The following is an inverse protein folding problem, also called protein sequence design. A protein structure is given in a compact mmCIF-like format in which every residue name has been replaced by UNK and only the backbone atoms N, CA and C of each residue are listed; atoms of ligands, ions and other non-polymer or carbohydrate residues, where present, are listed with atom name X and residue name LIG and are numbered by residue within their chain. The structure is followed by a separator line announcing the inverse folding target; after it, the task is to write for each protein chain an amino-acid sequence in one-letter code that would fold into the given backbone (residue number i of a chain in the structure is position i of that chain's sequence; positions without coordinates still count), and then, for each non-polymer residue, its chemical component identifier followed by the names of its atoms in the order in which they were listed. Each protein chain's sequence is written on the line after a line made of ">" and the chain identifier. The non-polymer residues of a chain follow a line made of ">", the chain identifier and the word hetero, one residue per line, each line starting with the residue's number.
data_IF_159692526030
#
_entry.id   IF_159692526030
#
_cell.length_a   1.000
_cell.length_b   1.000
_cell.length_c   1.000
_cell.angle_alpha   90.00
_cell.angle_beta   90.00
_cell.angle_gamma   90.00
#
_symmetry.space_group_name_H-M   'P 1'
#
loop_
_entity.id
_entity.type
_entity.pdbx_description
1 polymer ?
#
# COMPACT_ATOMS: atom_id res chain seq x y z
N UNK A 1 23.82 8.38 4.00
CA UNK A 1 22.65 8.76 4.87
C UNK A 1 22.97 8.98 6.07
N UNK A 2 22.53 10.24 6.92
CA UNK A 2 22.43 10.53 8.18
C UNK A 2 21.84 9.09 9.44
N UNK A 3 22.61 9.39 10.29
CA UNK A 3 22.00 8.70 11.99
C UNK A 3 20.54 8.68 11.90
N UNK A 4 19.85 10.10 11.41
CA UNK A 4 17.98 9.97 11.52
C UNK A 4 17.66 9.21 10.53
N UNK A 5 18.08 9.29 9.06
CA UNK A 5 17.34 8.25 8.37
C UNK A 5 17.30 7.05 8.33
N UNK A 6 18.26 6.42 8.84
CA UNK A 6 18.75 5.06 9.45
C UNK A 6 17.76 4.40 10.71
N UNK A 7 17.67 5.67 11.73
CA UNK A 7 16.59 4.99 12.68
C UNK A 7 14.92 5.07 12.45
N UNK A 8 14.83 6.55 11.54
CA UNK A 8 13.58 5.80 10.63
C UNK A 8 13.18 4.68 10.10
N UNK A 9 13.88 4.36 9.28
CA UNK A 9 13.25 2.84 8.30
C UNK A 9 13.82 1.92 9.47
N UNK A 10 14.35 1.91 10.57
CA UNK A 10 13.96 1.03 11.47
C UNK A 10 12.95 0.71 11.95
N UNK A 11 12.68 2.08 12.27
CA UNK A 11 11.04 2.30 13.22
C UNK A 11 10.07 1.90 12.34
N UNK A 12 10.15 1.94 11.02
CA UNK A 12 9.05 1.60 9.83
C UNK A 12 8.96 0.12 9.90
N UNK A 13 10.43 -1.18 10.36
CA UNK A 13 10.54 -2.00 10.05
C UNK A 13 9.97 -2.61 11.47
N UNK A 14 10.39 -1.90 12.72
CA UNK A 14 9.68 -2.53 13.86
C UNK A 14 8.09 -2.52 13.73
N UNK A 15 7.77 -1.44 13.17
CA UNK A 15 5.44 -1.26 13.08
C UNK A 15 5.29 -2.61 12.13
N UNK A 16 6.07 -2.73 11.11
CA UNK A 16 5.61 -3.86 10.07
C UNK A 16 5.63 -5.35 10.63
N UNK A 17 6.93 -5.72 11.63
CA UNK A 17 7.06 -6.80 12.16
C UNK A 17 6.09 -7.13 13.68
N UNK A 18 5.44 -5.53 14.29
CA UNK A 18 4.37 -5.71 15.20
C UNK A 18 3.00 -5.93 14.63
N UNK A 19 3.15 -5.71 13.75
CA UNK A 19 1.54 -6.12 12.85
C UNK A 19 1.60 -7.34 12.43
N UNK A 20 2.63 -7.49 11.82
CA UNK A 20 2.88 -9.34 11.44
C UNK A 20 2.44 -9.99 12.81
N UNK A 21 2.89 -9.53 13.82
CA UNK A 21 2.75 -10.24 14.93
C UNK A 21 1.89 -10.52 15.15
N UNK A 22 1.05 -9.47 15.74
CA UNK A 22 -0.25 -9.71 16.02
C UNK A 22 -1.37 -9.99 15.58
N UNK A 23 -1.05 -10.29 13.93
CA UNK A 23 -2.27 -11.05 13.39
C UNK A 23 -2.00 -12.40 13.77
N UNK A 24 -3.41 -12.71 13.89
CA UNK A 24 -3.41 -14.28 13.48
C UNK A 24 -4.44 -14.79 12.58
N UNK A 25 -4.91 -16.24 11.92
CA UNK A 25 -4.92 -16.04 10.86
C UNK A 25 -6.27 -16.16 10.57
N UNK A 26 -6.70 -14.52 9.64
CA UNK A 26 -7.78 -14.24 9.65
C UNK A 26 -8.67 -14.74 7.90
N UNK A 27 -9.58 -15.03 8.16
CA UNK A 27 -10.78 -15.42 7.24
C UNK A 27 -11.73 -14.53 6.66
N UNK A 28 -11.58 -14.01 5.55
CA UNK A 28 -12.47 -13.02 5.00
C UNK A 28 -13.31 -13.81 4.14
N UNK A 29 -15.19 -13.40 4.19
CA UNK A 29 -15.98 -14.35 3.72
C UNK A 29 -17.10 -13.18 2.95
N UNK A 30 -17.00 -13.42 1.72
CA UNK A 30 -17.68 -13.09 0.61
C UNK A 30 -18.70 -14.10 -0.05
N UNK A 31 -20.24 -13.63 0.08
CA UNK A 31 -21.27 -14.20 -0.81
C UNK A 31 -21.60 -14.13 -2.01
N UNK A 32 -22.16 -15.20 -2.75
CA UNK A 32 -21.93 -14.85 -4.00
C UNK A 32 -23.27 -13.75 -4.22
N UNK A 33 -23.30 -13.56 -5.66
CA UNK A 33 -23.84 -12.16 -6.47
C UNK A 33 -25.84 -12.82 -6.10
N UNK A 34 -25.64 -14.03 -6.65
CA UNK A 34 -26.63 -14.85 -6.28
C UNK A 34 -27.70 -15.19 -4.71
N UNK A 35 -26.88 -15.05 -3.59
CA UNK A 35 -27.23 -15.15 -2.59
C UNK A 35 -27.98 -14.00 -1.92
N UNK A 36 -26.55 -12.69 -3.11
CA UNK A 36 -26.94 -11.37 -2.02
C UNK A 36 -28.13 -10.98 -2.54
N UNK A 37 -28.51 -11.18 -3.41
CA UNK A 37 -29.68 -10.50 -4.50
C UNK A 37 -30.74 -10.91 -3.70
N UNK A 38 -30.98 -11.78 -2.64
CA UNK A 38 -32.54 -13.14 -1.68
C UNK A 38 -31.98 -11.82 -0.77
N UNK A 39 -31.41 -11.50 -0.14
CA UNK A 39 -31.16 -10.63 0.89
C UNK A 39 -32.28 -9.54 1.44
N UNK A 40 -32.86 -9.40 2.30
CA UNK A 40 -33.93 -8.43 3.00
C UNK A 40 -33.02 -6.87 2.34
N UNK A 41 -33.38 -5.88 2.77
CA UNK A 41 -32.77 -4.32 2.89
C UNK A 41 -32.18 -4.12 3.63
N UNK A 42 -32.20 -4.60 5.24
CA UNK A 42 -31.50 -4.68 6.11
C UNK A 42 -30.18 -5.72 6.04
N UNK A 43 -30.40 -6.43 5.45
CA UNK A 43 -28.84 -7.90 5.52
C UNK A 43 -28.39 -7.38 3.96
N UNK A 44 -28.94 -6.70 3.14
CA UNK A 44 -28.82 -6.70 1.75
C UNK A 44 -27.58 -4.74 2.44
N UNK A 45 -27.63 -4.18 3.19
CA UNK A 45 -27.10 -2.93 3.38
C UNK A 45 -25.85 -3.27 4.54
N UNK A 46 -26.04 -3.87 5.40
CA UNK A 46 -25.20 -4.54 6.54
C UNK A 46 -24.03 -5.81 5.70
N UNK A 47 -24.35 -6.34 4.91
CA UNK A 47 -23.81 -7.20 3.86
C UNK A 47 -23.00 -6.37 2.88
N UNK A 48 -23.40 -5.66 2.31
CA UNK A 48 -22.40 -4.86 1.37
C UNK A 48 -21.44 -3.62 2.22
N UNK A 49 -21.30 -3.29 3.36
CA UNK A 49 -20.31 -2.64 3.82
C UNK A 49 -20.02 -3.73 4.97
N UNK A 50 -20.37 -4.52 5.54
CA UNK A 50 -19.08 -6.07 6.09
C UNK A 50 -18.17 -5.80 5.35
N UNK A 51 -18.82 -6.46 3.61
CA UNK A 51 -17.54 -7.29 2.71
C UNK A 51 -17.11 -5.97 2.35
N UNK A 52 -17.47 -4.67 2.38
CA UNK A 52 -16.30 -3.72 2.09
C UNK A 52 -15.35 -2.87 2.95
N UNK A 53 -16.02 -3.55 4.25
CA UNK A 53 -14.64 -3.05 5.76
C UNK A 53 -13.67 -4.51 5.39
N UNK A 54 -14.19 -5.83 5.36
CA UNK A 54 -13.05 -7.00 4.88
C UNK A 54 -12.31 -6.33 4.11
N UNK A 55 -12.44 -6.15 3.03
CA UNK A 55 -11.58 -6.02 1.73
C UNK A 55 -11.10 -4.39 2.39
N UNK A 56 -11.49 -3.64 3.14
CA UNK A 56 -10.17 -2.28 3.33
C UNK A 56 -9.79 -3.03 4.55
N UNK A 57 -9.78 -3.75 4.81
CA UNK A 57 -8.87 -4.25 6.27
C UNK A 57 -7.95 -4.91 5.72
N UNK A 58 -7.88 -6.00 4.82
CA UNK A 58 -7.12 -6.96 3.79
C UNK A 58 -6.00 -5.38 3.07
N UNK A 59 -6.86 -4.48 2.56
CA UNK A 59 -5.87 -3.74 1.67
C UNK A 59 -4.96 -2.95 2.94
N UNK A 60 -5.46 -2.97 4.25
CA UNK A 60 -4.78 -2.37 4.89
C UNK A 60 -3.55 -2.77 5.53
N UNK A 61 -3.98 -4.26 6.18
CA UNK A 61 -2.96 -4.90 6.39
C UNK A 61 -1.93 -5.46 5.32
N UNK A 62 -2.26 -5.94 4.43
CA UNK A 62 -1.73 -6.58 3.50
C UNK A 62 -0.72 -5.15 2.29
N UNK A 63 -0.91 -3.98 2.13
CA UNK A 63 0.14 -2.63 2.28
C UNK A 63 1.21 -3.25 3.31
N UNK A 64 0.87 -3.08 4.38
CA UNK A 64 2.09 -3.47 5.75
C UNK A 64 2.51 -4.37 5.15
N UNK A 65 2.16 -5.32 5.23
CA UNK A 65 3.24 -6.77 4.75
C UNK A 65 3.85 -7.15 3.71
N UNK A 66 3.35 -6.49 2.70
CA UNK A 66 4.40 -6.15 0.93
C UNK A 66 4.94 -5.14 1.01
N UNK A 67 5.08 -4.05 2.29
CA UNK A 67 5.59 -3.08 2.22
C UNK A 67 7.13 -4.10 3.23
N UNK A 68 7.01 -4.22 4.33
CA UNK A 68 7.90 -5.67 5.23
C UNK A 68 8.87 -6.84 4.33
N UNK A 69 7.81 -7.35 3.24
CA UNK A 69 8.51 -7.79 2.26
C UNK A 69 9.95 -7.49 1.44
N UNK A 70 9.48 -6.22 1.07
CA UNK A 70 10.21 -5.62 -0.10
C UNK A 70 11.41 -4.80 0.79
N UNK A 71 10.79 -4.36 1.93
CA UNK A 71 11.82 -3.50 2.85
C UNK A 71 13.08 -4.88 3.00
N UNK A 72 13.13 -6.33 3.23
CA UNK A 72 13.73 -7.04 3.50
C UNK A 72 14.15 -7.51 2.46
N UNK A 73 13.52 -7.38 1.11
CA UNK A 73 14.40 -8.02 -0.51
C UNK A 73 15.35 -6.56 -0.52
N UNK A 74 15.44 -5.65 -0.04
CA UNK A 74 16.18 -3.99 -0.34
C UNK A 74 17.31 -4.66 0.45
N UNK A 75 17.15 -5.16 1.84
CA UNK A 75 18.56 -4.55 2.79
C UNK A 75 19.05 -6.11 2.55
N UNK A 76 18.13 -7.56 2.04
CA UNK A 76 19.18 -8.44 2.29
C UNK A 76 19.82 -8.03 0.72
N UNK A 77 19.40 -7.67 -0.77
CA UNK A 77 20.63 -7.03 -1.34
C UNK A 77 21.44 -6.50 -1.07
N UNK A 78 21.34 -5.25 -0.25
CA UNK A 78 22.58 -4.50 0.49
C UNK A 78 23.50 -4.80 1.04
N UNK A 79 23.43 -5.96 2.19
CA UNK A 79 23.74 -6.45 2.67
C UNK A 79 24.61 -7.97 1.59
N UNK A 80 24.47 -7.97 0.97
CA UNK A 80 24.72 -9.01 -0.24
C UNK A 80 25.78 -8.43 -1.28
N UNK A 81 25.67 -6.96 -1.17
CA UNK A 81 26.44 -5.99 -2.14
C UNK A 81 25.69 -6.51 -3.65
N UNK A 82 24.62 -6.74 -3.65
CA UNK A 82 24.19 -7.06 -4.90
C UNK A 82 23.25 -5.42 -5.59
N UNK A 83 23.78 -5.00 -6.60
CA UNK A 83 23.72 -4.01 -7.21
C UNK A 83 22.40 -4.13 -7.90
N UNK A 84 21.93 -5.10 -8.27
CA UNK A 84 20.99 -5.35 -9.22
C UNK A 84 19.75 -6.00 -8.68
N UNK A 85 20.13 -6.49 -7.44
CA UNK A 85 19.18 -7.27 -6.62
C UNK A 85 18.62 -6.00 -5.70
N UNK A 86 19.37 -5.22 -5.44
CA UNK A 86 19.01 -3.67 -5.18
C UNK A 86 18.05 -2.93 -5.95
N UNK A 87 18.78 -2.65 -6.84
CA UNK A 87 17.60 -2.00 -7.93
C UNK A 87 16.36 -2.86 -8.08
N UNK A 88 16.16 -3.59 -8.28
CA UNK A 88 14.99 -4.57 -8.73
C UNK A 88 14.21 -4.38 -7.16
N UNK A 89 14.66 -4.97 -6.07
CA UNK A 89 14.04 -4.77 -5.01
C UNK A 89 13.31 -3.27 -4.53
N UNK A 90 13.97 -2.16 -4.49
CA UNK A 90 13.59 -0.82 -4.48
C UNK A 90 12.64 -0.46 -5.46
N UNK A 91 12.55 -1.19 -6.64
CA UNK A 91 11.75 -0.50 -7.39
C UNK A 91 10.60 -0.93 -7.41
N UNK A 92 10.41 -2.56 -6.97
CA UNK A 92 9.23 -3.36 -6.42
C UNK A 92 8.59 -2.74 -5.25
N UNK A 93 9.57 -2.33 -4.13
CA UNK A 93 9.18 -1.63 -3.41
C UNK A 93 8.29 -0.12 -3.38
N UNK A 94 8.77 0.72 -4.18
CA UNK A 94 7.97 2.18 -4.96
C UNK A 94 6.69 1.58 -5.32
N UNK A 95 6.75 0.63 -6.66
CA UNK A 95 5.69 0.16 -7.03
C UNK A 95 4.37 -0.29 -6.12
N UNK A 96 5.15 -1.45 -5.12
CA UNK A 96 4.10 -1.89 -4.34
C UNK A 96 3.54 0.09 -3.10
N UNK A 97 4.70 0.37 -2.74
CA UNK A 97 4.03 2.25 -2.11
C UNK A 97 2.97 2.56 -2.75
N UNK A 98 3.16 2.53 -4.44
CA UNK A 98 2.45 3.84 -5.32
C UNK A 98 1.11 3.01 -5.30
N UNK A 99 0.86 1.36 -5.68
CA UNK A 99 -0.67 0.80 -5.63
C UNK A 99 -0.71 0.85 -4.10
N UNK A 100 -0.74 0.42 -3.06
CA UNK A 100 -1.48 0.57 -1.90
C UNK A 100 -2.04 2.08 -1.96
N UNK A 101 -0.89 3.78 -1.92
CA UNK A 101 -1.74 4.48 -1.89
C UNK A 101 -2.85 4.94 -2.73
N UNK A 102 -2.39 4.24 -3.89
CA UNK A 102 -3.80 5.09 -5.16
C UNK A 102 -4.80 4.18 -4.95
N UNK A 103 -4.58 2.89 -4.24
CA UNK A 103 -6.02 2.59 -3.81
C UNK A 103 -7.00 2.62 -2.43
N UNK A 104 -5.82 3.05 -1.71
CA UNK A 104 -6.40 3.10 0.17
C UNK A 104 -6.95 4.44 0.88
N UNK A 105 -5.90 5.34 -0.29
CA UNK A 105 -5.63 6.61 0.40
C UNK A 105 -6.77 6.88 0.13
N UNK A 106 -7.81 7.09 -1.06
CA UNK A 106 -9.18 7.75 -1.01
C UNK A 106 -10.13 6.63 -0.28
N UNK A 107 -9.71 5.72 -0.13
CA UNK A 107 -10.96 4.68 0.63
C UNK A 107 -10.99 5.47 1.97
N UNK A 108 -9.68 5.20 3.10
CA UNK A 108 -9.73 5.93 4.19
C UNK A 108 -10.86 7.05 4.79
N UNK A 109 -10.73 8.14 3.51
CA UNK A 109 -11.32 9.40 4.03
C UNK A 109 -12.61 9.26 3.42
N UNK A 110 -13.02 8.29 2.45
CA UNK A 110 -14.56 7.94 2.31
C UNK A 110 -15.29 7.16 3.35
N UNK A 111 -14.22 6.37 4.14
CA UNK A 111 -14.72 5.54 5.09
C UNK A 111 -15.33 6.57 6.01
N UNK A 112 -14.33 7.09 6.68
CA UNK A 112 -14.09 8.26 7.72
C UNK A 112 -15.17 9.55 7.31
N UNK A 113 -15.82 9.97 6.35
CA UNK A 113 -16.45 10.83 6.18
C UNK A 113 -18.41 9.95 6.36
N UNK A 114 -18.28 8.86 6.13
CA UNK A 114 -19.63 7.97 5.86
C UNK A 114 -19.58 7.09 7.52
N UNK A 115 -19.03 7.48 8.30
CA UNK A 115 -18.54 6.37 9.42
C UNK A 115 -19.33 5.83 10.24
N UNK A 116 -20.49 6.95 10.41
CA UNK A 116 -21.75 6.51 11.21
C UNK A 116 -22.49 5.83 10.61
N UNK A 117 -23.22 5.95 9.18
CA UNK A 117 -23.79 5.36 8.85
C UNK A 117 -23.46 3.98 8.43
N UNK A 118 -21.93 3.93 8.24
CA UNK A 118 -21.48 2.57 8.08
C UNK A 118 -21.50 1.53 9.21
N UNK A 119 -21.59 2.50 10.47
CA UNK A 119 -21.19 1.65 11.83
C UNK A 119 -23.47 1.63 11.97
N UNK A 120 -24.12 1.93 11.79
CA UNK A 120 -25.54 1.77 11.48
C UNK A 120 -25.99 0.50 10.68
N UNK A 121 -25.53 0.27 9.48
CA UNK A 121 -25.43 -0.80 8.69
C UNK A 121 -24.61 -1.62 9.63
N UNK A 122 -23.74 -1.78 10.10
CA UNK A 122 -22.47 -3.34 10.70
C UNK A 122 -23.76 -3.59 12.05
N UNK A 123 -24.62 -2.75 12.56
CA UNK A 123 -25.16 -2.86 14.02
C UNK A 123 -26.56 -3.56 13.31
N UNK A 124 -26.76 -2.87 11.75
CA UNK A 124 -28.39 -3.81 11.17
C UNK A 124 -29.36 -2.59 11.92
N UNK A 125 -29.16 -1.44 12.31
CA UNK A 125 -30.37 -0.56 12.55
C UNK A 125 -30.74 -0.44 11.64
N UNK A 126 -32.28 -0.87 11.57
CA UNK A 126 -33.05 -0.20 10.25
C UNK A 126 -32.99 1.16 9.92
N UNK A 127 -33.25 1.43 8.60
CA UNK A 127 -33.06 2.72 7.96
C UNK A 127 -33.75 3.31 7.09
N UNK A 128 -34.49 4.08 6.79
CA UNK A 128 -35.20 4.77 5.91
C UNK A 128 -34.56 4.29 4.29
N UNK A 129 -35.57 4.08 3.36
CA UNK A 129 -34.54 3.48 2.26
C UNK A 129 -33.68 4.54 1.04
N UNK A 130 -33.85 5.78 1.71
CA UNK A 130 -33.36 7.05 1.01
C UNK A 130 -31.55 7.14 1.61
N UNK A 131 -31.85 6.84 2.83
CA UNK A 131 -30.33 6.66 3.96
C UNK A 131 -29.59 5.31 3.25
N UNK A 132 -29.70 4.38 2.81
CA UNK A 132 -29.11 3.05 2.38
C UNK A 132 -27.87 4.12 0.86
N UNK A 133 -26.67 4.18 1.63
CA UNK A 133 -25.46 4.42 1.14
C UNK A 133 -24.91 2.99 0.38
N UNK A 134 -24.68 3.49 -1.12
CA UNK A 134 -23.21 2.68 -1.83
C UNK A 134 -22.49 3.39 -2.20
N UNK A 135 -21.20 3.09 -2.16
CA UNK A 135 -19.94 3.57 -2.88
C UNK A 135 -19.39 2.78 -3.91
N UNK A 136 -19.92 2.71 -4.93
CA UNK A 136 -18.87 2.06 -5.74
C UNK A 136 -17.62 2.17 -6.20
N UNK A 137 -17.45 3.87 -6.13
CA UNK A 137 -15.57 4.55 -6.52
C UNK A 137 -14.85 3.25 -5.09
N UNK A 138 -15.32 3.50 -4.45
CA UNK A 138 -15.02 2.74 -2.48
C UNK A 138 -14.64 1.61 -2.79
N UNK A 139 -15.36 0.61 -3.67
CA UNK A 139 -15.84 -0.94 -3.45
C UNK A 139 -14.81 -1.15 -4.76
N UNK A 140 -15.10 -0.37 -6.10
CA UNK A 140 -14.34 -0.85 -6.87
C UNK A 140 -12.53 -0.30 -6.70
N UNK A 141 -12.14 0.53 -5.89
CA UNK A 141 -10.83 0.79 -5.78
C UNK A 141 -10.14 -0.32 -4.83
N UNK A 142 -10.91 -1.02 -3.67
CA UNK A 142 -10.98 -1.88 -3.04
C UNK A 142 -10.63 -3.38 -3.23
N UNK A 143 -11.37 -3.43 -4.85
CA UNK A 143 -11.51 -4.63 -5.49
C UNK A 143 -10.45 -4.85 -6.41
N UNK A 144 -9.80 -3.65 -6.47
CA UNK A 144 -9.01 -3.30 -7.61
C UNK A 144 -7.34 -3.38 -7.39
N UNK A 145 -7.09 -2.96 -6.00
CA UNK A 145 -6.14 -3.62 -5.13
C UNK A 145 -6.11 -4.66 -4.76
N UNK A 146 -7.08 -5.49 -4.67
CA UNK A 146 -7.05 -7.00 -3.93
C UNK A 146 -7.42 -8.10 -5.40
N UNK A 147 -7.62 -7.58 -6.71
CA UNK A 147 -7.76 -8.61 -7.79
C UNK A 147 -7.01 -7.79 -8.69
N UNK A 148 -6.77 -6.45 -9.36
CA UNK A 148 -5.93 -6.20 -10.39
C UNK A 148 -4.95 -7.11 -11.00
N UNK A 149 -4.95 -7.28 -12.23
CA UNK A 149 -4.19 -8.06 -13.22
C UNK A 149 -4.10 -7.48 -14.26
N UNK A 150 -2.72 -7.64 -14.93
CA UNK A 150 -2.87 -7.44 -16.45
C UNK A 150 -4.39 -8.47 -17.26
N UNK A 151 -5.47 -7.90 -17.73
CA UNK A 151 -6.29 -9.20 -18.34
C UNK A 151 -5.87 -9.11 -20.03
N UNK A 152 -6.34 -9.82 -20.37
CA UNK A 152 -6.49 -9.85 -21.57
C UNK A 152 -7.47 -9.44 -22.61
N UNK A 153 -7.13 -9.25 -23.67
CA UNK A 153 -8.35 -8.59 -24.65
C UNK A 153 -9.65 -9.11 -24.16
N UNK A 154 -9.72 -10.64 -24.04
CA UNK A 154 -11.15 -11.18 -24.56
C UNK A 154 -11.56 -11.36 -22.76
N UNK A 155 -10.68 -11.16 -21.55
CA UNK A 155 -10.90 -11.00 -20.35
C UNK A 155 -11.75 -9.29 -19.96
N UNK A 156 -11.02 -8.58 -20.64
CA UNK A 156 -11.34 -7.47 -20.63
C UNK A 156 -13.02 -6.91 -21.00
N UNK A 157 -13.51 -7.72 -21.58
CA UNK A 157 -15.09 -7.64 -21.94
C UNK A 157 -16.28 -8.47 -21.15
N UNK A 158 -15.11 -9.70 -19.99
CA UNK A 158 -15.87 -10.15 -18.79
C UNK A 158 -16.06 -9.30 -17.76
N UNK A 159 -15.14 -9.03 -17.18
CA UNK A 159 -14.60 -8.49 -15.73
C UNK A 159 -14.34 -6.69 -15.83
N UNK A 160 -14.82 -6.12 -14.92
CA UNK A 160 -15.30 -4.80 -14.49
C UNK A 160 -13.77 -4.34 -14.54
N UNK A 161 -13.68 -2.87 -14.83
CA UNK A 161 -12.15 -1.87 -15.20
C UNK A 161 -11.20 -2.16 -13.94
N UNK A 162 -12.37 -2.16 -12.44
CA UNK A 162 -11.54 -2.47 -11.43
C UNK A 162 -10.70 -3.86 -11.24
N UNK A 163 -10.73 -5.04 -12.50
CA UNK A 163 -10.27 -6.20 -12.15
C UNK A 163 -8.87 -5.92 -13.09
N UNK A 164 -8.97 -4.60 -13.71
CA UNK A 164 -7.84 -4.56 -14.65
C UNK A 164 -6.33 -3.51 -14.06
N UNK A 165 -5.03 -4.09 -14.13
CA UNK A 165 -3.97 -3.13 -13.29
C UNK A 165 -4.16 -1.75 -14.09
N UNK A 166 -3.74 -0.62 -13.95
CA UNK A 166 -3.69 0.32 -14.05
C UNK A 166 -1.90 0.28 -14.91
N UNK A 167 -1.26 1.52 -15.30
CA UNK A 167 -0.11 1.20 -15.91
C UNK A 167 0.86 1.57 -14.53
N UNK A 168 1.55 1.42 -14.08
CA UNK A 168 2.72 1.77 -13.18
C UNK A 168 2.84 3.16 -13.07
N UNK A 169 3.03 4.12 -14.34
CA UNK A 169 3.37 5.43 -14.17
C UNK A 169 1.90 6.24 -13.51
N UNK A 170 0.95 5.29 -13.56
CA UNK A 170 -0.93 6.24 -13.00
C UNK A 170 -0.55 5.81 -11.50
N UNK A 171 -0.02 4.89 -11.11
CA UNK A 171 0.26 4.51 -9.32
C UNK A 171 1.39 5.38 -9.36
N UNK A 172 2.48 5.65 -10.06
CA UNK A 172 3.68 6.74 -9.36
C UNK A 172 3.09 8.29 -9.30
N UNK A 173 2.18 8.74 -10.63
CA UNK A 173 1.76 9.99 -10.57
C UNK A 173 1.00 10.19 -9.26
N UNK A 174 0.52 9.17 -8.67
CA UNK A 174 -0.64 9.43 -7.44
C UNK A 174 -0.09 9.70 -6.01
N UNK A 175 1.49 9.45 -6.00
CA UNK A 175 2.31 9.66 -4.45
C UNK A 175 2.72 11.38 -5.25
N UNK A 176 2.70 11.74 -5.97
CA UNK A 176 2.79 13.15 -6.53
C UNK A 176 4.31 13.71 -5.68
N UNK A 177 5.30 13.06 -6.24
CA UNK A 177 6.74 12.90 -5.69
C UNK A 177 7.62 12.70 -7.19
N UNK A 178 8.15 13.84 -7.92
CA UNK A 178 8.85 13.69 -9.25
C UNK A 178 10.07 12.83 -8.38
N UNK A 179 10.91 13.41 -7.39
CA UNK A 179 12.16 12.63 -7.04
C UNK A 179 11.50 10.91 -7.21
N UNK A 180 10.74 10.48 -6.37
CA UNK A 180 10.65 8.97 -6.80
C UNK A 180 10.28 8.41 -8.38
N UNK A 181 9.82 9.43 -8.90
CA UNK A 181 9.42 9.57 -10.80
C UNK A 181 11.04 9.42 -11.42
N UNK A 182 11.53 9.99 -10.71
CA UNK A 182 13.34 10.27 -11.17
C UNK A 182 13.76 8.85 -10.69
N UNK A 183 14.10 8.73 -9.48
CA UNK A 183 14.73 7.07 -8.89
C UNK A 183 14.13 6.06 -9.87
N UNK A 184 12.88 6.21 -9.89
CA UNK A 184 11.63 5.06 -10.70
C UNK A 184 12.90 4.97 -12.04
N UNK A 185 13.03 5.56 -12.49
CA UNK A 185 13.49 5.59 -13.88
C UNK A 185 15.27 5.09 -13.81
N UNK A 186 15.39 5.79 -13.01
CA UNK A 186 16.78 5.61 -12.92
C UNK A 186 17.30 3.98 -12.95
N UNK A 187 16.07 2.90 -11.66
CA UNK A 187 16.28 2.13 -11.34
C UNK A 187 15.84 0.86 -12.97
N UNK A 188 14.78 1.66 -13.52
CA UNK A 188 14.08 0.43 -14.86
C UNK A 188 15.49 0.51 -15.33
N UNK A 189 16.70 1.84 -15.96
CA UNK A 189 17.49 1.41 -16.53
C UNK A 189 18.67 0.26 -16.25
N UNK A 190 18.68 -0.02 -15.03
CA UNK A 190 19.54 -0.77 -14.11
C UNK A 190 18.94 -2.33 -14.36
N UNK A 191 17.45 -2.07 -14.16
CA UNK A 191 16.79 -3.45 -13.87
C UNK A 191 15.76 -4.18 -15.53
N UNK A 192 16.35 -3.05 -16.57
CA UNK A 192 16.46 -3.77 -17.85
C UNK A 192 17.78 -3.44 -18.59
N UNK A 193 17.65 -3.90 -19.63
CA UNK A 193 18.67 -4.02 -21.04
C UNK A 193 19.07 -2.48 -21.21
N UNK A 194 19.95 -1.95 -20.73
CA UNK A 194 20.24 -0.57 -20.68
C UNK A 194 22.33 -0.24 -20.43
N UNK A 195 22.46 0.64 -21.23
CA UNK A 195 23.84 1.24 -20.71
C UNK A 195 24.37 0.95 -19.01
N UNK A 196 23.47 1.78 -18.41
CA UNK A 196 23.61 1.97 -17.23
C UNK A 196 23.69 0.41 -16.69
N UNK A 197 23.03 -1.13 -17.31
CA UNK A 197 22.97 -2.43 -16.25
C UNK A 197 24.51 -2.60 -16.39
N UNK A 198 25.15 -2.04 -17.52
CA UNK A 198 26.58 -2.14 -17.75
C UNK A 198 27.51 -1.46 -16.66
N UNK A 199 26.98 -0.63 -15.74
CA UNK A 199 27.79 0.40 -15.53
C UNK A 199 28.87 -0.32 -13.90
N UNK A 200 28.28 -1.53 -13.43
CA UNK A 200 29.00 -2.43 -12.45
C UNK A 200 30.63 -2.89 -13.44
N UNK A 201 30.64 -2.95 -14.31
CA UNK A 201 31.34 -3.30 -15.05
C UNK A 201 32.90 -2.74 -16.15
N UNK A 202 31.82 -1.50 -16.11
CA UNK A 202 32.78 -0.78 -17.01
C UNK A 202 33.78 0.58 -16.50
N UNK A 203 34.90 1.02 -16.78
CA UNK A 203 35.03 2.48 -16.13
C UNK A 203 35.33 3.13 -17.58
N UNK A 204 35.52 4.53 -17.71
CA UNK A 204 35.42 5.16 -19.19
C UNK A 204 37.18 5.75 -18.51
N UNK A 205 38.24 5.32 -19.46
CA UNK A 205 38.99 6.18 -19.27
C UNK A 205 39.16 7.33 -20.17
N UNK A 206 38.77 7.24 -21.44
CA UNK A 206 38.65 8.80 -21.84
C UNK A 206 37.26 9.09 -22.60
N UNK A 207 37.11 9.81 -23.22
CA UNK A 207 35.60 9.68 -24.21
C UNK A 207 35.35 8.85 -24.97
N UNK A 208 36.22 7.92 -25.48
CA UNK A 208 36.36 6.80 -26.52
C UNK A 208 36.58 5.80 -26.35
N UNK A 209 37.26 5.78 -24.85
CA UNK A 209 37.96 4.46 -24.15
C UNK A 209 37.21 3.66 -22.66
N UNK A 210 36.72 2.90 -23.04
CA UNK A 210 36.16 1.86 -22.05
C UNK A 210 37.32 1.27 -21.36
N UNK A 211 36.96 0.22 -20.27
CA UNK A 211 37.52 -0.57 -19.61
C UNK A 211 37.02 -1.70 -18.79
N UNK A 212 37.39 -2.43 -18.88
CA UNK A 212 36.36 -3.85 -18.04
C UNK A 212 37.22 -3.93 -16.97
N UNK A 213 36.56 -3.74 -16.18
CA UNK A 213 37.26 -3.52 -14.24
C UNK A 213 36.67 -4.94 -13.45
N UNK A 214 37.35 -5.30 -12.83
CA UNK A 214 37.39 -6.24 -11.40
C UNK A 214 36.96 -5.72 -10.31
N UNK A 215 36.98 -4.41 -10.31
CA UNK A 215 36.44 -4.19 -8.49
C UNK A 215 35.02 -4.03 -8.23
N UNK A 216 35.04 -4.30 -7.16
CA UNK A 216 33.47 -4.08 -6.70
C UNK A 216 33.14 -2.74 -6.18
N UNK A 217 32.05 -2.30 -6.80
CA UNK A 217 32.06 -1.08 -7.03
C UNK A 217 30.10 -1.30 -6.23
N UNK A 218 29.37 -2.53 -6.32
CA UNK A 218 28.31 -2.50 -6.36
C UNK A 218 27.64 -1.58 -5.02
N UNK A 219 28.17 -1.65 -4.12
CA UNK A 219 28.55 -0.92 -2.63
C UNK A 219 28.19 0.72 -2.69
N UNK A 220 29.25 1.02 -3.48
CA UNK A 220 29.25 1.88 -3.71
C UNK A 220 27.89 3.02 -4.93
N UNK A 221 27.54 2.21 -5.61
CA UNK A 221 26.77 2.74 -6.47
C UNK A 221 25.35 2.56 -6.00
N UNK A 222 25.27 1.35 -5.13
CA UNK A 222 23.32 1.43 -3.95
C UNK A 222 23.87 2.44 -2.81
N UNK A 223 24.92 3.00 -2.25
CA UNK A 223 25.38 4.02 -1.39
C UNK A 223 25.14 5.56 -2.31
N UNK A 224 25.39 5.86 -3.56
CA UNK A 224 24.93 6.74 -4.11
C UNK A 224 23.30 6.66 -4.86
N UNK A 225 23.06 6.26 -4.76
CA UNK A 225 21.85 5.88 -4.94
C UNK A 225 20.56 6.60 -3.46
N UNK A 226 20.90 6.07 -2.28
CA UNK A 226 20.57 6.24 -1.10
C UNK A 226 20.89 7.42 -0.69
N UNK A 227 22.21 8.05 -0.81
CA UNK A 227 22.32 9.50 -0.64
C UNK A 227 21.94 10.22 -1.17
N UNK A 228 20.95 10.15 -2.87
CA UNK A 228 20.41 10.78 -3.32
C UNK A 228 19.02 10.75 -3.22
N UNK A 229 18.30 9.93 -2.65
CA UNK A 229 16.94 9.63 -2.94
C UNK A 229 16.63 8.78 -1.24
N UNK A 230 17.25 9.22 -0.45
CA UNK A 230 16.85 8.24 1.01
C UNK A 230 15.59 9.06 1.51
N UNK A 231 15.16 10.28 1.18
CA UNK A 231 14.58 11.15 1.95
C UNK A 231 12.86 10.91 0.86
N UNK A 232 13.48 11.48 0.20
CA UNK A 232 11.63 10.76 -1.20
C UNK A 232 11.84 9.32 -0.93
N UNK A 233 12.62 7.89 -0.73
CA UNK A 233 11.95 6.52 -0.32
C UNK A 233 11.32 6.36 0.92
N UNK A 234 11.75 7.64 2.41
CA UNK A 234 11.30 7.48 3.50
C UNK A 234 9.96 8.13 3.38
N UNK A 235 9.53 9.16 2.94
CA UNK A 235 8.59 10.25 2.19
C UNK A 235 7.36 8.93 1.79
N UNK A 236 7.81 8.43 0.76
CA UNK A 236 7.09 7.17 -0.02
C UNK A 236 6.79 6.22 0.90
N UNK A 237 7.27 6.00 1.82
CA UNK A 237 6.85 4.46 3.03
C UNK A 237 5.94 5.13 3.97
N UNK A 238 6.05 6.44 4.27
CA UNK A 238 5.21 7.25 5.06
C UNK A 238 4.13 7.45 5.02
N UNK A 239 3.48 8.02 3.44
CA UNK A 239 2.46 8.50 2.95
C UNK A 239 1.72 7.20 3.17
N UNK A 240 2.48 6.04 2.56
CA UNK A 240 1.85 4.60 2.01
C UNK A 240 1.53 4.02 3.54
N UNK A 241 2.36 4.31 4.50
CA UNK A 241 1.59 3.85 5.91
C UNK A 241 0.66 4.20 6.86
N UNK A 242 0.42 5.55 6.68
CA UNK A 242 0.01 6.16 7.13
C UNK A 242 -1.83 5.76 6.63
N UNK A 243 -2.04 6.18 5.61
CA UNK A 243 -3.83 5.34 5.24
C UNK A 243 -3.63 3.96 5.50
N UNK A 244 -2.50 2.95 5.55
CA UNK A 244 -2.75 1.72 6.12
C UNK A 244 -2.99 1.33 7.59
N UNK A 245 -2.71 1.70 8.71
CA UNK A 245 -2.33 2.25 9.72
C UNK A 245 -3.87 2.68 10.12
N UNK A 246 -4.03 3.73 9.51
CA UNK A 246 -5.72 4.08 9.35
C UNK A 246 -7.02 3.45 9.38
N UNK A 247 -6.65 2.54 8.06
CA UNK A 247 -7.24 1.98 7.69
C UNK A 247 -7.48 -0.05 9.28
N UNK A 248 -6.76 0.04 9.43
CA UNK A 248 -6.89 -0.89 10.61
C UNK A 248 -7.37 -0.05 12.17
N UNK A 249 -6.68 1.04 12.18
CA UNK A 249 -7.56 1.72 13.18
C UNK A 249 -9.19 2.21 13.30
N UNK A 250 -9.26 2.62 11.57
CA UNK A 250 -11.18 2.26 11.40
C UNK A 250 -11.56 1.59 11.86
N UNK A 251 -11.34 0.22 11.29
CA UNK A 251 -11.86 -1.14 11.03
C UNK A 251 -11.91 -1.89 12.69
N UNK A 252 -11.16 -1.49 13.76
CA UNK A 252 -11.40 -1.57 14.93
C UNK A 252 -12.21 -0.44 15.83
N UNK A 253 -12.46 0.71 15.63
CA UNK A 253 -13.84 1.72 15.92
C UNK A 253 -15.07 1.30 15.40
N UNK A 254 -15.12 0.45 14.47
CA UNK A 254 -16.09 -0.12 13.72
C UNK A 254 -16.99 -1.65 14.51
N UNK A 255 -15.88 -2.33 14.71
CA UNK A 255 -16.42 -3.40 15.28
C UNK A 255 -16.17 -3.18 16.98
N UNK A 256 -16.13 -2.59 17.90
CA UNK A 256 -15.35 -2.46 18.99
C UNK A 256 -16.58 -3.65 20.12
N UNK A 257 -17.77 -3.76 19.27
CA UNK A 257 -18.73 -4.84 19.87
C UNK A 257 -19.23 -6.25 19.32
N UNK A 258 -18.30 -6.36 17.95
CA UNK A 258 -19.28 -7.30 17.46
C UNK A 258 -18.67 -8.57 15.97
N UNK A 259 -17.25 -8.38 16.15
CA UNK A 259 -15.78 -8.87 15.31
C UNK A 259 -14.63 -8.90 15.69
N UNK A 260 -14.28 -9.59 16.82
CA UNK A 260 -13.29 -9.49 17.24
C UNK A 260 -11.54 -10.01 16.34
N UNK A 261 -12.03 -10.23 15.17
CA UNK A 261 -11.28 -11.56 14.34
C UNK A 261 -10.51 -10.61 13.62
N UNK A 262 -11.01 -9.26 13.98
CA UNK A 262 -10.45 -8.10 12.41
C UNK A 262 -9.80 -7.27 13.11
N UNK A 263 -9.62 -7.13 14.49
CA UNK A 263 -9.01 -6.32 14.97
C UNK A 263 -7.86 -6.15 15.10
N UNK A 264 -6.72 -5.24 15.47
CA UNK A 264 -5.63 -4.70 15.38
C UNK A 264 -5.49 -4.50 16.94
N UNK A 265 -3.95 -4.86 17.59
CA UNK A 265 -3.57 -4.71 18.67
C UNK A 265 -3.50 -2.73 18.42
N UNK A 266 -4.27 -2.10 19.90
CA UNK A 266 -4.56 -0.79 20.02
C UNK A 266 -3.38 -0.03 20.61
N UNK A 267 -2.18 -0.97 20.62
CA UNK A 267 -1.15 0.01 21.57
C UNK A 267 -0.27 0.14 19.97
N UNK A 268 -0.60 -0.49 19.47
CA UNK A 268 0.59 -0.84 17.91
C UNK A 268 -0.11 0.64 17.04
N UNK A 269 -1.51 0.97 17.04
CA UNK A 269 -1.93 2.01 16.19
C UNK A 269 -1.84 3.23 17.61
N UNK A 270 -1.14 3.35 18.41
CA UNK A 270 -0.85 4.78 19.32
C UNK A 270 -0.30 5.75 18.14
N UNK A 271 0.39 5.12 17.91
CA UNK A 271 1.28 6.33 16.85
C UNK A 271 0.93 6.91 15.90
N UNK A 272 -0.53 6.67 15.77
CA UNK A 272 -1.45 7.86 15.05
C UNK A 272 -1.94 8.88 15.54
N UNK A 273 -1.79 9.09 17.11
CA UNK A 273 -2.41 9.83 17.62
C UNK A 273 -1.38 11.32 17.30
N UNK A 274 -0.20 11.08 16.84
CA UNK A 274 0.63 12.55 16.47
C UNK A 274 0.52 12.50 14.82
N UNK A 275 -0.57 12.08 14.11
CA UNK A 275 -0.39 11.96 12.98
C UNK A 275 -1.46 12.61 12.37
N UNK A 276 -1.11 13.41 11.52
CA UNK A 276 -1.94 14.82 11.09
C UNK A 276 -2.71 14.15 10.35
N UNK A 277 -2.70 13.22 9.92
CA UNK A 277 -3.88 12.91 8.65
C UNK A 277 -4.97 11.90 9.18
N UNK A 278 -4.14 11.29 10.43
CA UNK A 278 -5.28 10.47 11.55
C UNK A 278 -6.01 11.47 11.87
N UNK A 279 -6.02 12.75 12.57
CA UNK A 279 -6.48 13.66 13.01
C UNK A 279 -7.80 14.16 12.46
N UNK A 280 -7.03 14.41 11.35
CA UNK A 280 -8.48 14.75 10.10
C UNK A 280 -9.51 13.67 10.02
N UNK A 281 -8.48 12.68 9.86
CA UNK A 281 -9.99 11.57 9.96
C UNK A 281 -10.94 11.57 10.88
N UNK A 282 -10.05 11.52 11.87
CA UNK A 282 -10.81 11.48 13.44
C UNK A 282 -11.91 12.43 13.73
N UNK A 283 -11.72 13.63 13.32
CA UNK A 283 -12.58 14.80 13.39
C UNK A 283 -13.76 14.87 12.28
N UNK A 284 -13.78 13.80 11.25
CA UNK A 284 -14.73 13.72 10.38
C UNK A 284 -15.28 12.25 10.96
N UNK A 285 -15.22 11.16 11.62
CA UNK A 285 -15.48 10.00 12.40
C UNK A 285 -16.43 11.22 13.28
N UNK A 286 -15.88 11.60 14.36
CA UNK A 286 -16.52 12.21 15.27
C UNK A 286 -17.26 13.54 15.05
N UNK A 287 -17.74 14.17 13.86
CA UNK A 287 -18.14 15.29 13.59
C UNK A 287 -20.17 14.82 13.23
N UNK A 288 -20.43 13.61 13.70
CA UNK A 288 -21.41 13.36 13.63
C UNK A 288 -22.28 12.88 15.26
#
# INVERSE_FOLDING_TARGET
>A
MNTGDIKQLENFYSIFLEIENSVSQISYKYISVDEFKKLTPIEWHYKYWYENIQKFHICGLTSILRLKKWYEAVESAYKSQNYYGFCAALRGGIEACADSFYSLNGCVVTIAENFSLIKLALEKVPLDIDKFSISQELEDSLIHYSYARKLTNSEKVKCDNSHNAEQVRTYLNSLKNEKIIELYAELCQVTHPSAYSLTPFFINISENEQCYHSLDIDKKLMDKILLNYVNPIINTIEVTLGPALCSLKIVNLLFDSIDNHLRTDENLLIILSEYKFWQILEEKINKI
#
